data_IF_844719536618
#
_entry.id   IF_844719536618
#
_cell.length_a   1.000
_cell.length_b   1.000
_cell.length_c   1.000
_cell.angle_alpha   90.00
_cell.angle_beta   90.00
_cell.angle_gamma   90.00
#
_symmetry.space_group_name_H-M   'P 1'
#
loop_
_entity.id
_entity.type
_entity.pdbx_description
1 polymer ?
#
# COMPACT_ATOMS: atom_id res chain seq x y z
N UNK A 1 1.11 20.09 -0.98
CA UNK A 1 0.74 18.74 -2.00
C UNK A 1 0.74 18.04 -0.79
N UNK A 2 -0.17 17.15 -0.65
CA UNK A 2 -0.39 16.60 0.78
C UNK A 2 0.20 14.86 0.18
N UNK A 3 0.73 14.73 1.72
CA UNK A 3 1.58 13.39 1.83
C UNK A 3 1.23 12.52 1.54
N UNK A 4 2.23 11.22 0.76
CA UNK A 4 1.82 10.29 0.75
C UNK A 4 1.91 9.32 1.96
N UNK A 5 0.95 8.83 2.62
CA UNK A 5 1.14 8.38 4.16
C UNK A 5 1.32 6.75 4.08
N UNK A 6 2.15 6.45 5.20
CA UNK A 6 2.39 5.11 5.68
C UNK A 6 1.19 4.43 6.28
N UNK A 7 0.91 3.28 6.35
CA UNK A 7 -0.42 2.76 6.77
C UNK A 7 0.82 1.30 7.70
N UNK A 8 0.61 1.25 8.73
CA UNK A 8 1.61 0.94 9.97
C UNK A 8 0.48 -0.63 9.98
N UNK A 9 1.28 -1.68 9.26
CA UNK A 9 0.50 -3.36 9.37
C UNK A 9 0.58 -3.35 10.74
N UNK A 10 -0.51 -3.77 11.27
CA UNK A 10 -0.84 -3.82 12.78
C UNK A 10 -0.84 -5.43 12.69
N UNK A 11 -0.44 -6.08 14.30
CA UNK A 11 -0.88 -7.57 14.81
C UNK A 11 -1.36 -7.47 16.00
N UNK A 12 -2.13 -8.43 16.80
CA UNK A 12 -2.37 -8.87 17.65
C UNK A 12 -1.13 -8.20 18.99
N UNK A 13 -1.70 -7.23 19.83
CA UNK A 13 -0.49 -7.51 20.81
C UNK A 13 0.01 -8.14 21.72
N UNK A 14 1.30 -8.28 21.73
CA UNK A 14 1.68 -9.94 22.26
C UNK A 14 1.41 -9.73 23.80
N UNK A 15 1.25 -10.69 24.42
CA UNK A 15 0.98 -10.40 25.83
C UNK A 15 2.22 -10.64 26.97
N UNK A 16 3.29 -10.82 26.29
CA UNK A 16 4.84 -10.86 26.66
C UNK A 16 5.86 -10.19 26.20
N UNK A 17 6.43 -8.95 26.48
CA UNK A 17 7.39 -8.01 26.06
C UNK A 17 7.09 -6.50 26.28
N UNK A 18 7.96 -5.59 25.44
CA UNK A 18 7.64 -4.45 25.46
C UNK A 18 6.65 -3.95 24.22
N UNK A 19 5.54 -3.50 24.38
CA UNK A 19 4.08 -3.01 23.95
C UNK A 19 4.98 -1.64 22.68
N UNK A 20 5.23 -1.82 21.68
CA UNK A 20 6.33 -0.73 20.65
C UNK A 20 4.83 -0.32 20.03
N UNK A 21 3.79 -0.72 19.85
CA UNK A 21 2.54 -0.18 19.13
C UNK A 21 2.19 1.42 19.52
N UNK A 22 2.88 1.79 21.13
CA UNK A 22 2.55 2.77 21.97
C UNK A 22 3.64 3.84 21.28
N UNK A 23 4.92 3.08 20.69
CA UNK A 23 5.51 3.91 19.77
C UNK A 23 5.46 4.47 18.55
N UNK A 24 4.57 4.00 18.19
CA UNK A 24 4.56 3.48 16.60
C UNK A 24 3.68 4.51 16.44
N UNK A 25 2.42 4.15 16.78
CA UNK A 25 0.81 4.84 16.51
C UNK A 25 0.81 6.47 16.64
N UNK A 26 1.78 7.22 17.62
CA UNK A 26 1.44 8.17 18.07
C UNK A 26 2.33 9.43 17.22
N UNK A 27 3.27 8.10 16.57
CA UNK A 27 3.88 9.14 14.81
C UNK A 27 3.31 8.65 13.57
N UNK A 28 2.57 7.55 13.44
CA UNK A 28 2.21 6.73 12.68
C UNK A 28 0.09 6.54 12.89
N UNK A 29 -0.69 7.67 12.85
CA UNK A 29 -1.78 7.64 12.64
C UNK A 29 -2.79 6.93 11.65
N UNK A 30 -1.67 5.77 10.78
CA UNK A 30 -2.89 5.13 10.25
C UNK A 30 -2.18 3.65 10.29
N UNK A 31 -3.47 2.69 10.75
CA UNK A 31 -2.71 1.41 10.79
C UNK A 31 -4.04 0.63 9.84
N UNK A 32 -3.32 -0.42 9.96
CA UNK A 32 -4.07 -1.76 8.91
C UNK A 32 -3.85 -3.11 9.71
N UNK A 33 -4.82 -3.67 9.82
CA UNK A 33 -5.31 -5.11 10.42
C UNK A 33 -6.15 -5.88 9.72
N UNK A 34 -5.13 -6.76 9.35
CA UNK A 34 -5.60 -8.02 8.53
C UNK A 34 -6.86 -9.04 9.23
N UNK A 35 -8.33 -9.42 8.90
CA UNK A 35 -8.95 -10.14 9.68
C UNK A 35 -8.77 -12.38 9.62
N UNK A 36 -7.80 -12.17 9.23
CA UNK A 36 -7.21 -13.58 8.46
C UNK A 36 -6.96 -14.28 9.88
N UNK A 37 -6.54 -13.70 11.29
CA UNK A 37 -6.48 -14.62 12.18
C UNK A 37 -7.84 -15.54 12.59
N UNK A 38 -8.91 -14.73 12.26
CA UNK A 38 -10.45 -14.95 12.78
C UNK A 38 -11.14 -16.19 11.35
N UNK A 39 -9.59 -16.44 10.25
CA UNK A 39 -10.18 -17.31 8.73
C UNK A 39 -8.77 -18.35 8.89
N UNK A 40 -8.09 -18.35 8.98
CA UNK A 40 -7.02 -19.04 9.27
C UNK A 40 -6.98 -20.87 10.08
N UNK A 41 -8.06 -20.59 11.03
CA UNK A 41 -8.69 -21.67 11.50
C UNK A 41 -9.07 -22.94 10.58
N UNK A 42 -9.07 -24.15 11.64
CA UNK A 42 -9.58 -25.02 10.68
C UNK A 42 -11.28 -25.32 10.85
N UNK A 43 -11.53 -24.76 11.92
CA UNK A 43 -13.19 -24.87 11.76
C UNK A 43 -13.75 -23.23 11.90
N UNK A 44 -12.99 -22.47 11.48
CA UNK A 44 -13.33 -20.52 11.03
C UNK A 44 -15.08 -20.75 11.02
N UNK A 45 -15.28 -19.37 11.65
CA UNK A 45 -16.58 -19.48 11.68
C UNK A 45 -16.89 -18.07 12.21
N UNK A 46 -18.53 -17.39 12.05
CA UNK A 46 -18.69 -16.21 13.03
C UNK A 46 -18.08 -16.12 14.20
N UNK A 47 -17.97 -17.33 14.75
CA UNK A 47 -17.49 -16.92 15.68
C UNK A 47 -16.07 -16.37 16.35
N UNK A 48 -15.23 -17.17 15.32
CA UNK A 48 -13.51 -17.18 15.16
C UNK A 48 -13.17 -15.74 14.59
N UNK A 49 -13.92 -15.36 13.83
CA UNK A 49 -14.47 -13.55 12.89
C UNK A 49 -14.63 -12.57 13.76
N UNK A 50 -15.51 -12.72 15.02
CA UNK A 50 -15.78 -11.97 16.56
C UNK A 50 -14.90 -12.19 17.18
N UNK A 51 -14.25 -13.36 17.55
CA UNK A 51 -12.69 -12.65 18.37
C UNK A 51 -12.21 -12.23 17.78
N UNK A 52 -11.54 -12.07 16.14
CA UNK A 52 -10.65 -11.47 15.44
C UNK A 52 -10.92 -9.92 15.74
N UNK A 53 -12.33 -9.75 15.13
CA UNK A 53 -13.05 -8.75 15.41
C UNK A 53 -13.23 -7.48 16.65
N UNK A 54 -13.13 -8.49 17.71
CA UNK A 54 -12.90 -8.34 19.41
C UNK A 54 -11.19 -7.88 19.35
N UNK A 55 -10.50 -8.39 18.87
CA UNK A 55 -8.70 -7.83 18.87
C UNK A 55 -8.55 -6.96 18.32
N UNK A 56 -9.35 -6.66 17.04
CA UNK A 56 -9.31 -5.44 16.17
C UNK A 56 -9.78 -4.28 17.46
N UNK A 57 -11.01 -4.45 17.76
CA UNK A 57 -11.50 -3.59 18.17
C UNK A 57 -10.60 -3.15 19.54
N UNK A 58 -10.32 -4.05 20.30
CA UNK A 58 -9.40 -3.65 21.64
C UNK A 58 -7.89 -3.11 21.39
N UNK A 59 -6.95 -3.50 19.96
CA UNK A 59 -6.37 -2.71 19.65
C UNK A 59 -6.93 -1.13 19.28
N UNK A 60 -7.91 -0.87 18.20
CA UNK A 60 -8.29 0.18 17.97
C UNK A 60 -9.07 1.36 19.55
N UNK A 61 -9.15 0.79 20.53
CA UNK A 61 -9.26 1.32 21.63
C UNK A 61 -7.96 1.83 22.58
N UNK A 62 -7.06 0.73 22.17
CA UNK A 62 -5.96 1.30 23.20
C UNK A 62 -5.05 1.98 22.87
N UNK A 63 -4.52 1.86 20.98
CA UNK A 63 -3.84 2.69 20.57
C UNK A 63 -4.24 3.45 19.17
N UNK A 64 -5.49 3.89 18.54
CA UNK A 64 -5.78 4.04 16.95
C UNK A 64 -6.73 5.49 17.34
N UNK A 65 -7.37 5.08 18.22
CA UNK A 65 -8.47 6.45 18.67
C UNK A 65 -8.20 7.23 19.98
N UNK A 66 -7.04 6.77 20.91
CA UNK A 66 -6.41 7.45 21.85
C UNK A 66 -5.57 9.06 20.69
N UNK A 67 -5.32 8.41 19.54
CA UNK A 67 -4.02 9.85 19.02
C UNK A 67 -5.36 10.02 18.04
N UNK A 68 -6.31 9.78 17.72
CA UNK A 68 -6.99 10.57 16.89
C UNK A 68 -6.97 9.41 15.36
N UNK A 69 -6.22 8.46 15.00
CA UNK A 69 -6.21 7.16 14.03
C UNK A 69 -7.54 6.77 13.62
N UNK A 70 -6.65 6.20 12.42
CA UNK A 70 -7.34 5.56 11.34
C UNK A 70 -6.96 3.89 11.23
N UNK A 71 -8.38 3.34 11.64
CA UNK A 71 -8.00 1.55 10.99
C UNK A 71 -8.61 1.44 10.07
N UNK A 72 -7.39 0.76 8.90
CA UNK A 72 -7.90 -0.03 7.76
C UNK A 72 -8.10 -1.24 7.89
N UNK A 73 -8.95 -2.23 7.22
CA UNK A 73 -9.30 -3.73 7.54
C UNK A 73 -8.88 -4.54 5.83
N UNK A 74 -7.68 -4.78 6.57
CA UNK A 74 -7.38 -5.88 5.20
C UNK A 74 -8.25 -7.16 5.16
N UNK A 75 -8.73 -7.70 3.90
CA UNK A 75 -10.02 -8.74 3.68
C UNK A 75 -9.15 -10.23 3.78
N UNK A 76 -7.62 -9.85 3.88
CA UNK A 76 -6.64 -11.16 3.87
C UNK A 76 -6.78 -12.04 2.76
N UNK A 77 -7.32 -11.62 1.55
CA UNK A 77 -6.82 -12.40 -0.05
C UNK A 77 -5.43 -13.34 -0.19
N UNK A 78 -4.25 -12.01 0.29
CA UNK A 78 -3.25 -13.03 0.77
C UNK A 78 -2.89 -14.35 1.08
N UNK A 79 -3.80 -14.68 1.86
CA UNK A 79 -3.52 -16.04 2.68
C UNK A 79 -4.07 -17.45 2.01
N UNK A 80 -5.08 -16.46 1.23
CA UNK A 80 -5.55 -17.68 -0.05
C UNK A 80 -4.88 -18.24 -0.95
N UNK A 81 -3.58 -17.03 -1.81
CA UNK A 81 -2.97 -16.99 -2.41
C UNK A 81 -1.70 -18.08 -1.54
N UNK A 82 -1.13 -18.10 -0.62
CA UNK A 82 -0.49 -19.12 0.36
C UNK A 82 -1.51 -20.22 0.67
N UNK A 83 -2.11 -20.36 0.03
CA UNK A 83 -3.18 -21.62 0.82
C UNK A 83 -3.35 -22.13 1.91
N UNK A 84 -3.16 -21.09 2.69
CA UNK A 84 -4.24 -20.92 3.86
C UNK A 84 -5.44 -20.93 4.55
N UNK A 85 -6.26 -21.22 3.21
CA UNK A 85 -7.42 -21.72 3.41
C UNK A 85 -7.80 -22.87 1.87
N UNK A 86 -8.03 -23.88 2.26
CA UNK A 86 -8.72 -24.29 1.37
C UNK A 86 -9.78 -24.26 0.91
N UNK A 87 -9.53 -24.85 -1.22
CA UNK A 87 -10.71 -24.12 -1.89
C UNK A 87 -12.14 -23.84 -1.23
N UNK A 88 -12.45 -25.61 -0.34
CA UNK A 88 -13.95 -25.72 -0.28
C UNK A 88 -14.28 -24.55 0.60
N UNK A 89 -13.08 -23.98 1.71
CA UNK A 89 -13.82 -23.34 2.74
C UNK A 89 -13.76 -22.18 2.54
N UNK A 90 -13.65 -21.26 0.92
CA UNK A 90 -13.66 -20.25 0.41
C UNK A 90 -15.39 -19.42 0.46
N UNK A 91 -16.12 -20.21 -0.12
CA UNK A 91 -17.39 -20.07 0.12
C UNK A 91 -17.52 -19.41 1.97
N UNK A 92 -17.60 -19.96 2.11
CA UNK A 92 -17.87 -19.64 3.90
C UNK A 92 -16.77 -18.52 4.34
N UNK A 93 -15.94 -17.99 3.43
CA UNK A 93 -14.96 -17.23 4.04
C UNK A 93 -15.30 -15.96 3.23
N UNK A 94 -16.02 -15.69 2.39
CA UNK A 94 -16.56 -14.94 1.08
C UNK A 94 -18.21 -14.44 2.94
N UNK A 95 -18.81 -15.52 2.84
CA UNK A 95 -19.79 -15.30 4.04
C UNK A 95 -19.41 -14.07 5.10
N UNK A 96 -18.34 -14.82 5.84
CA UNK A 96 -17.84 -14.65 7.31
C UNK A 96 -17.24 -12.91 6.66
N UNK A 97 -16.61 -12.88 5.70
CA UNK A 97 -16.37 -11.59 5.55
C UNK A 97 -17.67 -10.40 5.15
N UNK A 98 -18.68 -10.77 4.26
CA UNK A 98 -19.63 -10.38 3.94
C UNK A 98 -20.78 -9.70 5.25
N UNK A 99 -20.56 -10.67 6.01
CA UNK A 99 -21.25 -10.46 7.64
C UNK A 99 -20.58 -9.81 8.42
N UNK A 100 -19.62 -9.53 8.02
CA UNK A 100 -18.65 -8.25 8.90
C UNK A 100 -19.12 -7.18 8.37
N UNK A 101 -18.96 -7.04 7.28
CA UNK A 101 -19.00 -6.35 6.48
C UNK A 101 -20.64 -5.36 6.29
N UNK A 102 -21.60 -6.03 6.68
CA UNK A 102 -22.86 -5.54 7.05
C UNK A 102 -23.35 -5.08 8.40
N UNK A 103 -22.99 -6.12 9.58
CA UNK A 103 -23.07 -6.06 11.23
C UNK A 103 -21.96 -5.69 11.70
N UNK A 104 -20.99 -5.17 11.46
CA UNK A 104 -19.96 -4.47 12.06
C UNK A 104 -18.74 -3.36 11.06
N UNK A 105 -19.57 -2.64 9.88
CA UNK A 105 -18.92 -1.73 9.44
C UNK A 105 -18.66 -0.45 10.13
N UNK A 106 -19.15 -0.02 11.66
CA UNK A 106 -19.25 0.40 12.78
C UNK A 106 -17.69 0.55 13.21
N UNK A 107 -17.52 -0.57 13.05
CA UNK A 107 -15.76 -1.02 13.75
C UNK A 107 -14.46 -0.73 13.20
N UNK A 108 -14.42 0.27 11.82
CA UNK A 108 -13.49 0.30 11.21
C UNK A 108 -13.54 1.46 10.40
N UNK A 109 -12.45 2.03 10.14
CA UNK A 109 -12.62 3.35 9.24
C UNK A 109 -12.35 3.53 7.86
N UNK A 110 -11.69 2.13 7.30
CA UNK A 110 -12.04 1.72 6.02
C UNK A 110 -12.02 0.15 5.84
N UNK A 111 -12.11 -0.02 4.63
CA UNK A 111 -12.56 -1.92 4.93
C UNK A 111 -12.00 -2.15 3.13
N UNK A 112 -11.02 -3.56 2.94
CA UNK A 112 -10.79 -3.42 1.54
C UNK A 112 -12.12 -4.44 0.81
N UNK A 113 -11.60 -4.61 -0.67
CA UNK A 113 -12.90 -5.43 -1.08
C UNK A 113 -12.22 -6.97 -0.40
N UNK A 114 -12.75 -7.78 -0.44
CA UNK A 114 -12.68 -9.28 -0.58
C UNK A 114 -12.23 -10.09 -2.05
N UNK A 115 -11.10 -10.01 -2.24
CA UNK A 115 -10.59 -10.53 -3.17
C UNK A 115 -10.38 -11.89 -3.29
N UNK A 116 -10.67 -13.10 -4.27
CA UNK A 116 -10.43 -14.34 -4.28
C UNK A 116 -9.65 -14.48 -5.41
N UNK A 117 -7.90 -14.80 -5.41
CA UNK A 117 -6.89 -14.25 -6.10
C UNK A 117 -6.33 -15.71 -6.81
N UNK A 118 -5.56 -15.58 -7.38
CA UNK A 118 -4.28 -16.91 -7.87
C UNK A 118 -3.86 -17.45 -6.91
N UNK A 119 -4.19 -18.98 -6.56
CA UNK A 119 -3.51 -19.91 -5.42
C UNK A 119 -2.31 -20.37 -5.84
N UNK A 120 -1.16 -20.21 -5.00
CA UNK A 120 0.47 -21.01 -5.40
C UNK A 120 0.29 -22.54 -4.95
N UNK A 121 -0.79 -23.09 -3.83
CA UNK A 121 -1.12 -24.48 -3.73
C UNK A 121 -2.39 -25.11 -4.39
N UNK A 122 -3.41 -24.57 -4.65
CA UNK A 122 -4.65 -25.41 -5.22
C UNK A 122 -4.46 -24.82 -6.83
N UNK A 123 -3.85 -25.39 -7.43
CA UNK A 123 -3.68 -25.53 -8.98
C UNK A 123 -5.29 -25.28 -9.34
N UNK A 124 -6.35 -26.05 -9.06
CA UNK A 124 -7.63 -26.39 -9.22
C UNK A 124 -8.41 -24.91 -9.14
N UNK A 125 -8.20 -24.24 -8.04
CA UNK A 125 -8.46 -22.73 -8.23
C UNK A 125 -7.96 -21.89 -9.26
N UNK A 126 -7.44 -21.80 -10.35
CA UNK A 126 -6.58 -20.85 -11.06
C UNK A 126 -6.96 -21.28 -12.34
N UNK A 127 -8.53 -21.27 -12.61
CA UNK A 127 -9.48 -21.20 -13.68
C UNK A 127 -10.24 -19.73 -14.04
N UNK A 128 -10.37 -19.44 -15.25
CA UNK A 128 -10.70 -17.95 -15.40
C UNK A 128 -11.92 -18.64 -14.92
N UNK A 129 -12.85 -19.25 -14.71
CA UNK A 129 -14.44 -19.56 -14.37
C UNK A 129 -14.50 -19.57 -13.22
N UNK A 130 -13.52 -20.27 -12.07
CA UNK A 130 -13.57 -20.25 -10.85
C UNK A 130 -13.14 -18.84 -9.71
N UNK A 131 -12.53 -18.45 -10.74
CA UNK A 131 -11.54 -17.23 -9.74
C UNK A 131 -12.65 -15.88 -10.19
N UNK A 132 -13.41 -16.02 -11.56
CA UNK A 132 -14.62 -15.08 -12.09
C UNK A 132 -16.07 -15.29 -10.83
N UNK A 133 -16.36 -16.51 -10.75
CA UNK A 133 -17.64 -17.30 -10.02
C UNK A 133 -17.54 -16.54 -8.28
N UNK A 134 -16.42 -17.02 -7.98
CA UNK A 134 -15.96 -17.01 -6.55
C UNK A 134 -15.88 -15.31 -6.15
N UNK A 135 -14.89 -14.11 -7.20
CA UNK A 135 -15.36 -13.16 -7.00
C UNK A 135 -16.46 -12.26 -7.06
N UNK A 136 -17.64 -12.77 -8.42
CA UNK A 136 -18.62 -12.73 -8.82
C UNK A 136 -19.72 -12.59 -7.28
N UNK A 137 -19.66 -13.99 -6.65
CA UNK A 137 -20.46 -13.94 -5.26
C UNK A 137 -19.77 -12.76 -4.43
N UNK A 138 -18.56 -12.92 -4.13
CA UNK A 138 -18.11 -11.92 -3.49
C UNK A 138 -18.75 -10.35 -3.20
N UNK A 139 -18.49 -9.89 -4.63
CA UNK A 139 -18.43 -8.93 -4.90
C UNK A 139 -20.16 -8.40 -4.74
N UNK A 140 -21.01 -9.01 -5.82
CA UNK A 140 -22.77 -9.08 -5.79
C UNK A 140 -23.23 -9.07 -4.41
N UNK A 141 -22.81 -9.66 -3.40
CA UNK A 141 -23.18 -9.83 -1.64
C UNK A 141 -22.68 -8.41 -1.17
N UNK A 142 -21.22 -8.39 -1.51
CA UNK A 142 -21.22 -6.82 -0.76
C UNK A 142 -21.34 -5.83 -1.37
N UNK A 143 -21.67 -5.88 -3.02
CA UNK A 143 -22.96 -4.15 -3.47
C UNK A 143 -24.07 -4.40 -3.10
N UNK A 144 -24.43 -5.49 -2.86
CA UNK A 144 -26.28 -5.25 -2.30
C UNK A 144 -26.18 -4.79 -0.57
N UNK A 145 -25.38 -5.44 -0.02
CA UNK A 145 -24.62 -4.81 1.53
C UNK A 145 -24.67 -3.27 1.75
N UNK A 146 -23.88 -2.75 0.75
CA UNK A 146 -23.42 -1.35 0.43
C UNK A 146 -24.59 -0.41 0.04
N UNK A 147 -25.50 -1.16 -1.19
CA UNK A 147 -26.78 -0.25 -0.94
C UNK A 147 -27.82 -0.26 -0.21
N UNK A 148 -27.66 -1.33 0.64
CA UNK A 148 -28.76 -1.10 1.92
C UNK A 148 -27.90 -0.33 3.19
N UNK A 149 -27.01 -0.53 3.41
CA UNK A 149 -26.08 0.11 4.75
C UNK A 149 -25.39 1.26 4.21
N UNK A 150 -25.48 2.45 4.34
CA UNK A 150 -24.65 3.72 4.01
C UNK A 150 -23.38 3.67 4.71
N UNK A 151 -23.33 3.22 6.38
CA UNK A 151 -22.51 3.46 7.07
C UNK A 151 -20.91 2.15 5.87
N UNK A 152 -21.25 1.24 5.36
CA UNK A 152 -20.63 0.19 5.11
C UNK A 152 -19.78 1.25 3.64
N UNK A 153 -20.98 1.70 2.76
CA UNK A 153 -20.58 2.75 2.02
C UNK A 153 -19.60 3.63 1.89
N UNK A 154 -19.81 3.78 2.96
CA UNK A 154 -18.86 4.81 3.33
C UNK A 154 -17.21 4.55 3.54
N UNK A 155 -16.90 3.63 3.70
CA UNK A 155 -15.90 2.78 4.56
C UNK A 155 -15.25 1.86 3.62
N UNK A 156 -16.11 1.25 2.53
CA UNK A 156 -15.55 0.19 1.40
C UNK A 156 -14.43 0.82 0.34
N UNK A 157 -13.15 -0.22 0.46
CA UNK A 157 -12.65 -0.17 -0.82
C UNK A 157 -12.43 -0.90 -1.91
N UNK A 158 -12.43 -0.13 -3.37
CA UNK A 158 -12.68 -1.38 -4.13
C UNK A 158 -10.94 -1.64 -4.36
N UNK A 159 -10.82 -2.96 -4.45
CA UNK A 159 -8.73 -3.15 -4.67
C UNK A 159 -8.67 -3.89 -6.17
N UNK A 160 -8.34 -3.18 -6.72
CA UNK A 160 -7.87 -3.54 -8.23
C UNK A 160 -6.51 -4.26 -8.48
N UNK A 161 -7.05 -5.77 -9.05
CA UNK A 161 -6.11 -6.79 -9.53
C UNK A 161 -5.72 -6.60 -10.53
N UNK A 162 -4.30 -6.77 -11.00
CA UNK A 162 -3.40 -6.82 -12.66
C UNK A 162 -2.15 -7.47 -13.02
N UNK A 163 -1.98 -8.30 -12.26
CA UNK A 163 -0.65 -9.24 -12.09
C UNK A 163 -0.47 -9.61 -13.37
N UNK A 164 -1.63 -10.31 -14.24
CA UNK A 164 -2.09 -10.67 -15.33
C UNK A 164 -3.15 -9.99 -16.38
N UNK A 165 -2.65 -10.13 -17.73
CA UNK A 165 -4.34 -9.75 -18.64
C UNK A 165 -4.99 -10.16 -17.97
N UNK A 166 -5.44 -11.67 -17.95
CA UNK A 166 -6.54 -12.10 -17.47
C UNK A 166 -6.77 -12.13 -16.19
N UNK A 167 -6.54 -11.65 -15.55
CA UNK A 167 -6.97 -11.26 -14.12
C UNK A 167 -7.68 -10.15 -14.15
N UNK A 168 -6.85 -8.79 -14.88
CA UNK A 168 -7.52 -7.91 -14.93
C UNK A 168 -8.92 -7.50 -15.37
N UNK A 169 -9.08 -8.49 -16.87
CA UNK A 169 -10.11 -8.45 -17.60
C UNK A 169 -11.34 -9.16 -16.64
N UNK A 170 -11.21 -9.95 -15.31
CA UNK A 170 -11.88 -10.67 -14.65
C UNK A 170 -12.76 -9.58 -13.86
N UNK A 171 -11.15 -8.49 -12.99
CA UNK A 171 -11.77 -7.42 -12.08
C UNK A 171 -12.44 -6.44 -13.06
N UNK A 172 -12.23 -5.82 -14.31
CA UNK A 172 -12.92 -5.13 -15.13
C UNK A 172 -14.07 -5.44 -15.47
N UNK A 173 -14.45 -6.82 -15.79
CA UNK A 173 -15.91 -7.55 -16.20
C UNK A 173 -16.45 -7.20 -14.74
N UNK A 174 -16.30 -7.58 -13.79
CA UNK A 174 -16.52 -7.54 -12.63
C UNK A 174 -17.02 -6.04 -12.29
N UNK A 175 -16.08 -5.60 -12.19
CA UNK A 175 -16.19 -3.89 -11.39
C UNK A 175 -17.73 -2.84 -12.62
N UNK A 176 -17.70 -3.26 -13.68
CA UNK A 176 -18.54 -3.20 -14.69
C UNK A 176 -19.78 -3.73 -14.84
N UNK A 177 -20.13 -4.87 -14.75
CA UNK A 177 -21.31 -5.49 -13.84
C UNK A 177 -21.70 -5.13 -13.18
N UNK A 178 -21.51 -5.05 -12.11
CA UNK A 178 -22.01 -5.10 -10.57
C UNK A 178 -21.63 -3.48 -10.53
N UNK A 179 -21.90 -2.10 -11.71
CA UNK A 179 -21.59 -1.07 -11.35
C UNK A 179 -21.23 -0.13 -10.23
N UNK A 180 -20.07 -0.72 -10.00
CA UNK A 180 -19.34 -0.17 -8.89
C UNK A 180 -18.63 0.93 -8.54
N UNK A 181 -18.42 1.18 -10.11
CA UNK A 181 -18.21 2.79 -10.13
C UNK A 181 -18.84 3.97 -9.70
N UNK A 182 -20.02 3.69 -9.50
CA UNK A 182 -20.99 4.52 -9.41
C UNK A 182 -21.32 4.44 -7.75
N UNK A 183 -21.16 3.50 -6.68
CA UNK A 183 -21.01 3.36 -5.54
C UNK A 183 -19.83 3.39 -5.04
N UNK A 184 -18.67 3.00 -5.37
CA UNK A 184 -17.66 3.06 -4.78
C UNK A 184 -16.53 4.25 -4.60
N UNK A 185 -16.56 4.61 -3.33
CA UNK A 185 -15.78 5.47 -2.73
C UNK A 185 -14.43 6.05 -2.96
N UNK A 186 -13.97 4.83 -2.35
CA UNK A 186 -12.57 4.38 -1.87
C UNK A 186 -11.98 3.40 -2.90
N UNK A 187 -10.94 3.54 -3.50
CA UNK A 187 -9.92 2.76 -4.37
C UNK A 187 -8.81 2.54 -3.69
N UNK A 188 -8.57 1.10 -4.01
CA UNK A 188 -7.25 0.73 -3.98
C UNK A 188 -6.31 -0.20 -5.22
N UNK A 189 -5.53 -0.55 -4.92
CA UNK A 189 -4.64 -1.40 -6.13
C UNK A 189 -4.15 -2.33 -5.38
N UNK A 190 -3.86 -3.73 -5.73
CA UNK A 190 -3.68 -4.95 -4.99
C UNK A 190 -2.56 -5.60 -5.93
N UNK A 191 -2.33 -7.02 -5.11
CA UNK A 191 -1.08 -7.23 -6.44
C UNK A 191 0.42 -7.34 -6.56
N UNK A 192 0.91 -6.25 -5.69
CA UNK A 192 1.79 -6.02 -5.84
C UNK A 192 3.18 -7.14 -4.75
N UNK A 193 2.38 -7.81 -3.64
CA UNK A 193 3.07 -8.56 -2.82
C UNK A 193 3.77 -9.37 -3.36
N UNK A 194 5.20 -10.41 -3.05
CA UNK A 194 6.12 -10.70 -3.54
C UNK A 194 5.76 -10.45 -5.55
N UNK A 195 5.53 -9.75 -6.06
CA UNK A 195 4.97 -9.78 -7.72
C UNK A 195 6.53 -9.61 -8.16
N UNK A 196 7.28 -8.12 -7.49
CA UNK A 196 8.81 -8.45 -7.84
C UNK A 196 9.98 -9.84 -7.49
N UNK A 197 9.57 -10.18 -6.63
CA UNK A 197 10.28 -11.23 -6.47
C UNK A 197 10.13 -12.19 -7.29
N UNK A 198 9.33 -13.08 -7.97
CA UNK A 198 9.20 -13.72 -8.79
C UNK A 198 9.13 -13.27 -10.41
N UNK A 199 8.94 -11.95 -10.58
CA UNK A 199 9.03 -11.37 -12.11
C UNK A 199 10.23 -10.89 -12.51
N UNK A 200 11.14 -10.11 -11.40
CA UNK A 200 12.24 -9.89 -11.59
C UNK A 200 11.93 -8.24 -11.98
N UNK A 201 11.10 -7.72 -11.99
CA UNK A 201 10.56 -6.37 -12.71
C UNK A 201 11.09 -5.25 -11.78
N UNK A 202 11.88 -4.31 -12.37
CA UNK A 202 12.44 -2.78 -12.07
C UNK A 202 11.88 -1.54 -12.15
N UNK A 203 10.77 -1.71 -12.11
CA UNK A 203 9.64 -0.59 -12.53
C UNK A 203 8.63 -0.78 -11.82
N UNK A 204 7.36 0.12 -11.48
CA UNK A 204 6.36 0.03 -10.48
C UNK A 204 4.79 0.02 -11.60
N UNK A 205 4.36 -0.86 -11.14
CA UNK A 205 3.41 -1.66 -11.66
C UNK A 205 2.15 -1.26 -12.14
N UNK A 206 2.18 -0.70 -10.75
CA UNK A 206 0.66 0.11 -10.29
C UNK A 206 0.67 1.38 -11.39
N UNK A 207 1.30 2.04 -11.82
CA UNK A 207 1.55 3.14 -12.62
C UNK A 207 -0.05 3.45 -13.46
N UNK A 208 -0.16 2.49 -14.24
CA UNK A 208 -1.50 2.21 -15.38
C UNK A 208 -2.98 2.07 -14.30
N UNK A 209 -2.38 1.37 -13.04
CA UNK A 209 -4.11 1.06 -12.27
C UNK A 209 -4.47 2.53 -12.04
N UNK A 210 -2.73 3.18 -11.12
CA UNK A 210 -3.78 4.43 -10.67
C UNK A 210 -4.01 5.45 -11.56
N UNK A 211 -3.65 5.44 -13.34
CA UNK A 211 -4.89 6.22 -13.81
C UNK A 211 -5.81 5.62 -14.04
N UNK A 212 -6.19 4.46 -13.96
CA UNK A 212 -7.14 3.71 -14.26
C UNK A 212 -8.50 4.57 -12.89
N UNK A 213 -7.96 4.23 -11.54
CA UNK A 213 -8.56 4.76 -10.81
C UNK A 213 -8.83 6.19 -10.62
N UNK A 214 -7.96 6.85 -11.41
CA UNK A 214 -8.45 8.39 -11.17
C UNK A 214 -9.34 8.27 -12.03
N UNK A 215 -9.43 7.80 -13.45
CA UNK A 215 -10.49 7.44 -14.66
C UNK A 215 -11.77 7.65 -13.80
N UNK A 216 -11.90 6.15 -13.46
CA UNK A 216 -13.13 5.80 -13.09
C UNK A 216 -13.63 6.76 -11.84
N UNK A 217 -12.63 7.37 -11.02
CA UNK A 217 -13.16 8.28 -9.79
C UNK A 217 -13.47 10.03 -11.23
N UNK A 218 -12.88 10.13 -11.92
CA UNK A 218 -13.75 11.35 -13.15
C UNK A 218 -14.80 11.07 -13.19
N UNK A 219 -15.05 9.80 -14.37
CA UNK A 219 -16.38 8.91 -14.77
C UNK A 219 -17.74 8.99 -13.47
N UNK A 220 -17.10 9.08 -12.18
CA UNK A 220 -18.06 8.87 -11.59
C UNK A 220 -18.54 9.99 -10.95
N UNK A 221 -17.80 11.24 -11.05
CA UNK A 221 -18.34 12.32 -11.29
C UNK A 221 -18.64 13.44 -9.42
N UNK A 222 -18.04 12.27 -8.38
CA UNK A 222 -18.26 12.81 -7.02
C UNK A 222 -16.93 13.50 -6.53
N UNK A 223 -16.86 14.41 -6.83
CA UNK A 223 -16.48 15.48 -6.38
C UNK A 223 -16.09 16.14 -5.11
N UNK A 224 -17.87 15.73 -4.54
CA UNK A 224 -17.96 15.76 -2.95
C UNK A 224 -17.10 15.23 -1.95
N UNK A 225 -15.63 14.29 -2.26
CA UNK A 225 -15.39 13.20 -2.22
C UNK A 225 -13.82 13.60 -2.57
N UNK A 226 -12.48 13.60 -1.41
CA UNK A 226 -11.63 13.48 -2.27
C UNK A 226 -10.95 12.25 -3.02
N UNK A 227 -10.34 12.44 -3.80
CA UNK A 227 -9.95 10.93 -4.69
C UNK A 227 -8.78 10.47 -3.49
N UNK A 228 -8.82 9.38 -3.31
CA UNK A 228 -8.56 8.19 -2.18
C UNK A 228 -7.91 6.95 -2.89
N UNK A 229 -6.61 6.69 -3.01
CA UNK A 229 -6.01 5.81 -3.53
C UNK A 229 -5.16 4.98 -2.36
N UNK A 230 -5.32 3.91 -2.37
CA UNK A 230 -4.67 2.61 -1.78
C UNK A 230 -3.63 2.05 -1.77
N UNK A 231 -2.08 1.63 -2.16
CA UNK A 231 -1.38 0.77 -2.96
C UNK A 231 -1.11 -0.02 -1.60
N UNK A 232 -1.34 -1.41 -1.72
CA UNK A 232 -0.76 -2.34 -0.95
C UNK A 232 0.19 -3.47 -1.09
N UNK A 233 1.35 -3.28 -0.19
CA UNK A 233 2.29 -3.49 -0.16
C UNK A 233 3.49 -3.31 -0.62
N UNK A 234 3.25 -2.17 -0.36
CA UNK A 234 4.64 -0.88 -1.48
C UNK A 234 5.55 -0.90 -0.07
N UNK A 235 7.18 -1.14 -0.69
CA UNK A 235 7.85 -1.18 0.04
C UNK A 235 9.27 -0.25 -0.72
N UNK A 236 9.33 -0.41 -1.67
CA UNK A 236 10.96 0.23 -2.63
C UNK A 236 10.84 1.65 -2.48
N UNK A 237 11.95 2.61 -2.33
CA UNK A 237 12.10 3.80 -2.63
C UNK A 237 11.62 4.33 -3.77
N UNK A 238 11.83 3.80 -5.05
CA UNK A 238 11.40 3.90 -6.47
C UNK A 238 9.82 4.01 -6.51
N UNK A 239 9.14 3.12 -5.52
CA UNK A 239 7.91 2.96 -5.59
C UNK A 239 7.22 4.38 -5.17
N UNK A 240 7.44 4.37 -3.99
CA UNK A 240 7.66 5.92 -3.58
C UNK A 240 7.39 6.72 -3.18
N UNK A 241 8.82 7.21 -4.46
CA UNK A 241 8.69 8.05 -4.98
C UNK A 241 7.44 8.48 -6.43
N UNK A 242 7.79 7.65 -6.78
CA UNK A 242 6.99 7.68 -8.52
C UNK A 242 5.35 7.90 -7.49
N UNK A 243 4.72 7.37 -6.22
CA UNK A 243 3.75 7.67 -5.57
C UNK A 243 3.65 9.25 -5.91
N UNK A 244 4.96 10.05 -5.08
CA UNK A 244 4.63 11.42 -5.35
C UNK A 244 4.77 12.12 -6.19
N UNK A 245 5.05 11.56 -7.59
CA UNK A 245 4.90 11.98 -9.06
C UNK A 245 3.56 12.37 -9.34
N UNK A 246 3.30 10.64 -9.02
CA UNK A 246 1.71 10.41 -9.81
C UNK A 246 1.11 11.49 -8.64
N UNK A 247 0.92 11.69 -7.14
CA UNK A 247 0.16 12.86 -6.59
C UNK A 247 0.37 14.10 -6.76
N UNK A 248 1.61 14.66 -7.54
CA UNK A 248 1.65 15.85 -8.13
C UNK A 248 0.82 15.92 -9.59
N UNK A 249 1.07 14.55 -10.31
CA UNK A 249 0.26 14.49 -11.48
C UNK A 249 -1.39 15.07 -11.30
N UNK A 250 -1.84 14.37 -10.49
CA UNK A 250 -3.56 13.91 -10.27
C UNK A 250 -3.55 15.17 -9.36
N UNK A 251 -3.01 16.06 -8.78
CA UNK A 251 -3.40 16.85 -7.86
C UNK A 251 -3.41 18.24 -8.73
N UNK A 252 -2.83 18.36 -9.95
CA UNK A 252 -2.82 19.01 -11.26
C UNK A 252 -3.99 19.05 -12.37
N UNK A 253 -4.25 17.46 -12.02
CA UNK A 253 -5.78 16.91 -13.26
C UNK A 253 -6.91 17.17 -12.37
N UNK A 254 -7.09 17.36 -11.70
CA UNK A 254 -8.01 17.66 -10.39
C UNK A 254 -8.61 18.86 -10.69
N UNK A 255 -7.77 19.73 -10.92
CA UNK A 255 -7.84 20.94 -11.24
C UNK A 255 -8.08 21.90 -9.46
N UNK A 256 -8.03 21.40 -8.65
CA UNK A 256 -8.58 21.69 -7.30
C UNK A 256 -10.17 21.37 -6.78
N UNK A 257 -10.49 20.67 -7.92
CA UNK A 257 -11.97 20.22 -7.35
C UNK A 257 -12.06 19.19 -6.18
N UNK A 258 -10.94 18.35 -6.00
CA UNK A 258 -10.59 17.06 -4.88
C UNK A 258 -8.86 17.46 -4.94
N UNK A 259 -8.73 16.64 -3.36
CA UNK A 259 -7.64 16.36 -3.11
C UNK A 259 -7.54 15.19 -3.42
N UNK A 260 -6.09 14.80 -4.53
CA UNK A 260 -5.32 13.55 -4.57
C UNK A 260 -4.84 13.24 -2.91
N UNK A 261 -5.52 11.92 -2.74
CA UNK A 261 -5.07 11.47 -1.18
C UNK A 261 -4.18 9.86 -1.77
N UNK A 262 -3.31 9.87 -1.65
CA UNK A 262 -2.76 8.22 -1.62
C UNK A 262 -1.89 8.07 0.00
N UNK A 263 -2.06 6.53 0.17
CA UNK A 263 -1.68 5.52 1.21
C UNK A 263 -1.17 4.80 0.48
N UNK A 264 -0.13 4.17 1.29
CA UNK A 264 0.40 2.72 0.99
C UNK A 264 0.87 1.99 2.84
N UNK A 265 0.68 0.77 2.41
CA UNK A 265 1.22 -0.20 3.63
C UNK A 265 2.41 -1.20 3.23
N UNK A 266 3.10 -0.82 4.04
CA UNK A 266 4.60 -1.96 4.11
C UNK A 266 4.32 -2.76 5.87
N UNK A 267 4.63 -4.28 5.59
CA UNK A 267 4.86 -4.90 6.58
C UNK A 267 6.54 -4.87 6.42
N UNK A 268 7.63 -4.42 5.37
CA UNK A 268 8.87 -4.76 5.33
C UNK A 268 9.15 -3.89 6.59
N UNK A 269 9.19 -2.65 6.57
CA UNK A 269 9.65 -1.86 7.94
C UNK A 269 10.06 -2.58 9.24
N UNK A 270 9.09 -3.64 9.74
CA UNK A 270 9.11 -4.30 10.78
C UNK A 270 10.04 -5.68 10.75
N UNK A 271 10.24 -6.29 9.32
CA UNK A 271 10.35 -7.49 8.75
C UNK A 271 12.04 -7.60 9.10
N UNK A 272 12.30 -6.21 8.04
CA UNK A 272 13.95 -6.33 7.82
C UNK A 272 14.60 -6.06 9.18
N UNK A 273 14.21 -5.27 9.94
CA UNK A 273 14.93 -5.25 11.62
C UNK A 273 15.17 -6.54 12.58
N UNK A 274 14.39 -7.37 11.95
CA UNK A 274 14.54 -9.46 12.63
C UNK A 274 15.58 -9.53 11.72
N UNK A 275 15.92 -9.14 10.90
CA UNK A 275 17.09 -9.91 10.19
C UNK A 275 18.37 -9.50 10.35
N UNK A 276 19.42 -9.99 10.16
CA UNK A 276 20.85 -9.31 10.76
C UNK A 276 21.62 -8.30 9.62
N UNK A 277 20.63 -7.65 9.26
CA UNK A 277 21.37 -6.27 8.17
C UNK A 277 21.69 -5.31 8.59
N UNK A 278 22.31 -4.32 8.21
CA UNK A 278 22.53 -3.59 8.65
C UNK A 278 21.62 -2.04 7.54
N UNK A 279 20.51 -1.74 8.36
CA UNK A 279 19.90 -0.53 8.19
C UNK A 279 20.18 0.80 7.83
N UNK A 280 20.10 1.61 7.16
CA UNK A 280 20.06 2.81 7.51
C UNK A 280 19.42 3.67 7.97
N UNK A 281 19.45 4.81 8.70
CA UNK A 281 18.22 5.69 9.10
C UNK A 281 18.37 6.81 8.81
N UNK A 282 17.77 7.45 8.37
CA UNK A 282 17.37 8.50 7.64
C UNK A 282 16.47 9.58 8.12
N UNK A 283 16.88 11.11 8.09
CA UNK A 283 16.02 12.34 8.79
C UNK A 283 16.12 13.10 7.52
N UNK A 284 14.97 13.62 7.71
CA UNK A 284 14.85 14.72 6.71
C UNK A 284 14.49 16.08 7.51
N UNK A 285 15.78 16.72 7.36
CA UNK A 285 15.96 17.86 8.18
C UNK A 285 15.06 19.48 7.32
N UNK A 286 14.18 19.11 6.61
CA UNK A 286 13.44 20.06 5.55
C UNK A 286 14.22 20.85 4.95
N UNK A 287 15.55 20.33 4.21
CA UNK A 287 16.08 20.57 3.04
C UNK A 287 16.94 20.19 2.40
N UNK A 288 17.80 18.55 3.15
CA UNK A 288 18.18 17.79 2.74
C UNK A 288 18.14 16.41 4.08
N UNK A 289 18.76 15.62 3.61
CA UNK A 289 18.54 14.22 4.02
C UNK A 289 20.20 13.76 4.83
N UNK A 290 19.49 13.46 5.91
CA UNK A 290 20.93 13.03 6.95
C UNK A 290 20.81 11.46 7.19
N UNK A 291 21.72 11.14 6.80
CA UNK A 291 21.84 9.72 7.12
C UNK A 291 22.80 8.87 7.84
N UNK A 292 22.42 7.83 8.79
CA UNK A 292 23.02 7.34 9.64
C UNK A 292 23.20 5.98 9.02
N UNK A 293 24.18 5.24 9.24
CA UNK A 293 24.68 3.90 8.93
C UNK A 293 24.22 2.97 9.08
N UNK A 294 23.14 2.75 10.81
CA UNK A 294 22.85 1.83 10.74
C UNK A 294 21.99 2.50 11.89
N UNK A 295 20.37 1.94 11.76
CA UNK A 295 19.09 2.23 13.19
C UNK A 295 19.93 2.19 14.62
N UNK A 296 20.97 1.53 14.76
CA UNK A 296 21.76 1.83 15.94
C UNK A 296 22.73 2.90 16.20
N UNK A 297 23.04 3.63 15.26
CA UNK A 297 23.65 4.85 15.65
C UNK A 297 22.31 6.05 15.19
N UNK A 298 21.33 5.88 15.78
CA UNK A 298 20.16 6.54 16.09
C UNK A 298 20.90 7.76 17.11
N UNK A 299 20.92 9.05 16.85
CA UNK A 299 21.19 9.99 18.04
C UNK A 299 20.13 9.97 18.96
N UNK A 300 20.77 10.48 20.30
CA UNK A 300 19.33 10.54 21.61
C UNK A 300 18.23 11.05 21.31
N UNK A 301 18.31 12.05 20.48
CA UNK A 301 16.91 13.15 20.26
C UNK A 301 16.01 12.40 19.07
N UNK A 302 16.71 11.54 18.37
CA UNK A 302 15.83 10.77 17.34
C UNK A 302 15.24 9.52 18.48
N UNK A 303 15.35 8.92 19.44
CA UNK A 303 14.98 8.01 20.10
C UNK A 303 13.97 8.62 20.94
N UNK A 304 13.98 9.70 21.76
CA UNK A 304 13.45 10.67 22.63
C UNK A 304 12.43 10.99 21.36
N UNK A 305 12.57 11.39 20.26
CA UNK A 305 11.41 11.46 19.39
C UNK A 305 10.14 10.18 19.12
N UNK A 306 10.98 9.26 18.60
CA UNK A 306 10.62 8.16 18.19
C UNK A 306 9.51 7.34 19.24
N UNK A 307 10.59 6.98 20.27
CA UNK A 307 10.19 6.12 21.47
C UNK A 307 9.12 7.13 22.86
N UNK A 308 9.45 8.01 22.71
CA UNK A 308 8.57 8.85 23.74
C UNK A 308 8.68 8.11 25.35
N UNK A 309 8.12 7.55 25.60
CA UNK A 309 8.02 6.86 26.69
C UNK A 309 9.27 6.55 27.29
N UNK A 310 9.81 6.72 28.71
CA UNK A 310 11.44 6.60 29.05
C UNK A 310 11.75 4.82 29.29
N UNK A 311 10.71 3.99 29.68
CA UNK A 311 10.88 3.06 29.76
C UNK A 311 11.31 2.15 28.18
N UNK A 312 10.38 2.66 27.02
CA UNK A 312 10.11 2.34 25.94
C UNK A 312 12.00 2.56 25.53
N UNK A 313 12.39 3.85 25.91
CA UNK A 313 14.08 4.33 25.50
C UNK A 313 15.02 3.60 26.30
N UNK A 314 14.62 2.97 27.53
CA UNK A 314 15.78 2.54 27.81
C UNK A 314 15.71 1.12 27.68
N UNK A 315 14.74 0.81 27.25
CA UNK A 315 15.01 -0.73 26.46
C UNK A 315 15.25 -0.99 25.15
N UNK A 316 14.56 0.37 24.50
CA UNK A 316 15.58 -0.07 23.43
C UNK A 316 17.19 0.60 23.05
N UNK A 317 17.52 1.44 24.16
CA UNK A 317 19.39 1.49 24.43
C UNK A 317 19.95 -0.10 24.89
N UNK A 318 19.03 -0.77 25.61
CA UNK A 318 19.53 -1.87 25.61
C UNK A 318 19.45 -3.01 24.92
N UNK A 319 18.60 -2.94 23.80
CA UNK A 319 18.49 -3.83 22.56
C UNK A 319 19.73 -2.97 21.74
N UNK A 320 20.04 -1.70 21.61
CA UNK A 320 21.34 -1.35 20.64
C UNK A 320 22.54 -1.78 21.05
N UNK A 321 22.67 -1.56 22.30
CA UNK A 321 23.72 -2.11 23.13
C UNK A 321 24.24 -3.61 22.62
N UNK A 322 23.49 -4.40 22.89
CA UNK A 322 23.07 -5.89 22.49
C UNK A 322 23.82 -6.15 21.51
N UNK A 323 23.13 -4.94 20.25
CA UNK A 323 23.44 -5.05 18.77
C UNK A 323 24.32 -4.89 18.55
N UNK A 324 25.33 -4.16 18.86
CA UNK A 324 26.27 -3.16 18.79
C UNK A 324 27.35 -4.17 19.50
N UNK A 325 27.66 -5.27 20.23
CA UNK A 325 28.27 -5.74 21.28
C UNK A 325 27.88 -7.38 19.99
N UNK A 326 27.45 -7.39 19.23
CA UNK A 326 27.08 -8.11 18.03
C UNK A 326 26.47 -9.35 18.62
N UNK A 327 25.54 -9.12 19.67
CA UNK A 327 24.13 -10.16 20.48
C UNK A 327 23.08 -10.51 19.80
N UNK A 328 22.32 -11.13 19.66
CA UNK A 328 21.12 -11.03 18.60
C UNK A 328 20.04 -10.10 20.05
N UNK A 329 19.33 -9.37 19.56
CA UNK A 329 18.02 -9.02 20.10
C UNK A 329 17.18 -9.99 20.65
N UNK A 330 16.46 -9.48 22.11
CA UNK A 330 15.95 -10.08 22.67
C UNK A 330 14.94 -9.91 22.04
N UNK A 331 14.14 -8.80 21.62
CA UNK A 331 12.79 -8.53 20.94
C UNK A 331 13.10 -7.91 19.88
N UNK A 332 13.11 -8.88 19.10
CA UNK A 332 13.44 -9.02 16.71
C UNK A 332 12.15 -7.21 16.46
N UNK A 333 11.22 -6.94 17.62
CA UNK A 333 10.49 -6.11 16.89
C UNK A 333 11.13 -4.43 17.57
N UNK A 334 12.02 -4.28 18.48
CA UNK A 334 12.55 -3.29 18.97
C UNK A 334 13.00 -2.17 18.42
N UNK A 335 13.41 -2.65 17.26
CA UNK A 335 14.12 -1.21 16.04
C UNK A 335 13.10 -1.12 15.08
N UNK A 336 11.79 -1.62 15.36
CA UNK A 336 11.06 -1.18 14.28
C UNK A 336 10.27 0.15 14.05
N UNK A 337 9.76 1.26 15.14
CA UNK A 337 9.80 2.23 15.29
C UNK A 337 10.74 3.29 14.79
N UNK A 338 12.05 2.98 14.74
CA UNK A 338 13.03 3.27 14.20
C UNK A 338 12.95 3.06 12.72
N UNK A 339 12.89 2.39 12.16
CA UNK A 339 13.25 1.88 11.02
C UNK A 339 12.02 2.97 9.77
N UNK A 340 10.46 2.82 10.73
CA UNK A 340 8.76 3.33 10.42
C UNK A 340 9.42 4.95 10.31
N UNK A 341 10.08 5.54 11.13
CA UNK A 341 9.98 6.76 11.12
C UNK A 341 11.30 7.11 10.01
N UNK A 342 12.28 6.43 9.60
CA UNK A 342 13.12 5.82 8.62
C UNK A 342 12.65 6.38 7.44
N UNK A 343 11.38 5.16 7.37
CA UNK A 343 11.02 5.29 5.89
C UNK A 343 10.05 6.38 5.62
N UNK A 344 8.67 7.20 6.56
CA UNK A 344 8.20 8.39 6.62
C UNK A 344 9.25 9.42 6.78
N UNK A 345 10.59 9.65 6.94
CA UNK A 345 11.32 10.59 6.50
C UNK A 345 11.85 10.59 5.41
N UNK A 346 12.31 9.43 4.46
CA UNK A 346 12.70 9.23 3.26
C UNK A 346 10.78 10.07 2.39
N UNK A 347 9.38 9.69 2.48
CA UNK A 347 8.54 10.43 2.16
C UNK A 347 8.97 11.87 1.95
N UNK A 348 8.75 12.46 3.14
CA UNK A 348 9.20 13.66 3.23
C UNK A 348 10.20 14.41 2.51
N UNK A 349 11.32 13.60 2.52
CA UNK A 349 12.27 13.71 1.72
C UNK A 349 12.27 14.13 -0.06
N UNK A 350 11.47 12.66 -0.71
CA UNK A 350 10.75 12.72 -1.78
C UNK A 350 9.84 13.78 -2.22
N UNK A 351 8.88 14.32 -1.14
CA UNK A 351 7.91 15.66 -1.42
C UNK A 351 8.80 16.97 -2.03
N UNK A 352 9.81 16.74 -0.89
CA UNK A 352 10.83 17.72 -0.93
C UNK A 352 11.12 17.83 -2.43
N UNK A 353 11.85 16.71 -2.72
CA UNK A 353 12.77 16.74 -4.10
C UNK A 353 11.71 17.23 -5.71
N UNK A 354 10.29 16.50 -5.23
CA UNK A 354 9.14 16.29 -6.32
C UNK A 354 9.52 18.11 -6.46
N UNK A 355 8.59 18.81 -5.08
CA UNK A 355 8.26 20.26 -5.46
C UNK A 355 9.58 21.03 -5.53
N UNK A 356 10.88 21.12 -5.21
CA UNK A 356 11.90 21.75 -5.46
C UNK A 356 12.45 21.84 -6.88
N UNK A 357 12.33 20.73 -7.52
CA UNK A 357 12.82 20.11 -9.07
C UNK A 357 11.92 20.28 -9.75
N UNK A 358 10.63 21.01 -9.27
CA UNK A 358 9.18 20.50 -10.42
C UNK A 358 8.93 19.07 -11.50
N UNK A 359 9.57 18.03 -10.65
CA UNK A 359 9.40 16.97 -11.22
C UNK A 359 8.42 16.74 -12.16
N UNK A 360 6.98 16.65 -10.87
CA UNK A 360 5.70 16.40 -11.73
C UNK A 360 5.23 17.58 -12.81
N UNK A 361 5.78 18.80 -12.74
CA UNK A 361 5.66 20.18 -13.38
C UNK A 361 6.26 19.76 -14.87
N UNK A 362 7.19 19.02 -15.05
CA UNK A 362 8.10 19.09 -16.38
C UNK A 362 7.35 17.93 -17.32
N UNK A 363 6.34 17.35 -17.21
CA UNK A 363 5.32 16.65 -17.77
C UNK A 363 4.72 17.48 -18.29
N UNK A 364 3.54 18.46 -17.66
CA UNK A 364 3.32 19.61 -18.36
C UNK A 364 3.79 20.66 -19.24
N UNK A 365 5.10 20.60 -19.12
CA UNK A 365 5.88 21.59 -19.68
C UNK A 365 6.79 21.40 -21.04
N UNK A 366 7.16 19.90 -21.02
CA UNK A 366 7.40 19.37 -22.15
C UNK A 366 6.84 18.11 -22.73
N UNK A 367 7.07 18.26 -24.42
CA UNK A 367 5.90 16.98 -24.66
C UNK A 367 6.93 16.15 -25.39
N UNK A 368 8.21 16.19 -25.08
CA UNK A 368 9.48 15.04 -25.64
C UNK A 368 9.76 14.69 -24.30
N UNK A 369 9.47 13.20 -24.59
CA UNK A 369 9.99 12.16 -23.15
C UNK A 369 11.48 12.40 -22.94
N UNK A 370 12.36 12.47 -24.05
CA UNK A 370 13.82 12.70 -24.24
C UNK A 370 14.10 14.23 -23.40
N UNK A 371 13.33 15.07 -23.33
CA UNK A 371 13.41 16.49 -22.88
C UNK A 371 13.74 16.10 -21.03
N UNK A 372 12.38 15.36 -21.05
CA UNK A 372 11.69 15.37 -19.53
C UNK A 372 12.67 14.23 -18.96
N UNK A 373 13.37 13.05 -19.86
CA UNK A 373 14.67 12.41 -18.96
C UNK A 373 15.55 13.07 -19.32
N UNK A 374 16.04 14.07 -19.64
CA UNK A 374 17.07 14.88 -19.52
C UNK A 374 17.35 15.82 -18.37
N UNK A 375 16.14 15.93 -17.60
CA UNK A 375 15.62 16.89 -16.69
C UNK A 375 15.93 16.26 -15.56
N UNK A 376 15.34 14.65 -15.65
CA UNK A 376 14.84 13.63 -14.40
C UNK A 376 16.23 13.14 -14.12
N UNK A 377 17.41 13.19 -15.28
CA UNK A 377 18.71 12.28 -15.34
C UNK A 377 20.02 13.57 -14.68
N UNK A 378 19.48 14.70 -14.78
CA UNK A 378 20.51 15.76 -14.17
C UNK A 378 19.90 15.69 -13.13
N UNK A 379 19.01 16.04 -12.18
CA UNK A 379 18.56 16.20 -10.45
C UNK A 379 18.57 14.73 -10.12
N UNK A 380 18.58 13.47 -10.97
CA UNK A 380 18.80 12.36 -10.23
C UNK A 380 20.38 11.86 -10.52
N UNK A 381 21.47 12.69 -11.17
CA UNK A 381 22.76 12.55 -11.30
C UNK A 381 23.04 13.58 -9.82
N UNK A 382 22.88 14.91 -9.77
CA UNK A 382 22.78 15.43 -8.34
C UNK A 382 22.76 14.32 -6.98
N UNK A 383 21.10 13.96 -7.10
CA UNK A 383 20.76 12.93 -5.99
C UNK A 383 21.54 12.13 -5.67
N UNK A 384 21.81 11.44 -6.75
CA UNK A 384 22.95 10.27 -6.37
C UNK A 384 24.17 10.27 -5.85
N UNK A 385 24.74 11.89 -6.08
CA UNK A 385 26.10 12.05 -5.42
C UNK A 385 25.67 12.46 -4.42
N UNK A 386 24.83 13.64 -3.53
CA UNK A 386 24.72 13.84 -2.54
C UNK A 386 24.05 12.72 -1.45
N UNK A 387 23.10 11.42 -2.12
CA UNK A 387 22.62 10.69 -1.62
C UNK A 387 22.51 9.42 -1.90
N UNK A 388 24.04 9.19 -2.04
CA UNK A 388 24.14 7.24 -2.63
C UNK A 388 23.63 6.11 -2.07
N UNK A 389 23.36 6.17 -0.51
CA UNK A 389 22.66 5.38 0.10
C UNK A 389 21.07 5.11 -0.43
N UNK A 390 20.37 5.99 -0.42
CA UNK A 390 19.30 6.01 -1.49
C UNK A 390 18.84 6.51 -2.46
N UNK A 391 19.58 7.11 -3.20
CA UNK A 391 19.59 7.26 -4.44
C UNK A 391 21.02 6.44 -5.35
N UNK A 392 20.85 4.94 -5.26
CA UNK A 392 21.86 4.37 -5.72
C UNK A 392 21.53 4.03 -7.55
N UNK A 393 22.41 2.95 -8.30
CA UNK A 393 22.10 3.23 -9.71
C UNK A 393 20.94 2.47 -9.83
N UNK A 394 20.45 1.70 -9.12
CA UNK A 394 18.99 0.66 -9.16
C UNK A 394 18.11 1.32 -9.23
N UNK A 395 18.34 2.63 -7.99
CA UNK A 395 16.76 3.04 -7.85
C UNK A 395 16.97 4.38 -8.52
N UNK A 396 18.14 5.21 -9.12
CA UNK A 396 17.43 6.16 -10.54
C UNK A 396 17.32 5.30 -11.67
N UNK A 397 17.49 3.86 -12.26
CA UNK A 397 17.27 3.29 -12.89
C UNK A 397 16.23 3.06 -13.53
N UNK A 398 15.35 2.55 -12.19
CA UNK A 398 13.65 2.03 -11.79
C UNK A 398 13.37 3.47 -11.66
N UNK A 399 13.30 4.75 -11.56
CA UNK A 399 13.04 5.69 -11.31
C UNK A 399 12.92 6.24 -12.83
N UNK A 400 14.06 6.33 -13.88
CA UNK A 400 13.84 6.44 -14.63
C UNK A 400 13.01 5.55 -15.89
N UNK A 401 12.70 4.39 -15.71
CA UNK A 401 11.74 3.24 -16.24
C UNK A 401 10.28 4.05 -15.71
N UNK A 402 10.05 4.69 -15.11
CA UNK A 402 8.54 4.77 -14.02
C UNK A 402 8.52 6.05 -15.29
N UNK A 403 9.14 6.76 -15.01
CA UNK A 403 9.59 8.27 -15.82
C UNK A 403 8.88 8.14 -17.14
N UNK A 404 9.06 7.11 -18.09
CA UNK A 404 8.96 6.64 -19.56
C UNK A 404 7.25 5.62 -19.27
N UNK A 405 7.11 5.37 -18.15
CA UNK A 405 5.41 5.16 -18.53
C UNK A 405 4.43 5.49 -18.29
N UNK A 406 5.42 6.13 -17.33
CA UNK A 406 4.30 7.53 -16.51
C UNK A 406 4.27 8.74 -17.85
N UNK A 407 4.72 8.83 -18.38
CA UNK A 407 4.64 9.69 -19.69
C UNK A 407 3.61 8.96 -20.78
N UNK A 408 4.00 7.93 -21.19
CA UNK A 408 2.98 7.14 -21.80
C UNK A 408 1.42 7.53 -21.42
N UNK A 409 1.25 7.40 -19.62
CA UNK A 409 -0.09 7.26 -19.01
C UNK A 409 -0.43 8.82 -18.83
N UNK A 410 0.67 9.61 -19.24
CA UNK A 410 0.21 11.42 -18.86
C UNK A 410 -0.09 12.19 -20.23
N UNK A 411 0.62 11.70 -21.54
CA UNK A 411 0.37 11.35 -22.71
C UNK A 411 -1.21 11.03 -23.30
N UNK A 412 -2.02 10.07 -22.88
CA UNK A 412 -2.90 9.55 -22.95
C UNK A 412 -4.09 10.31 -22.25
N UNK A 413 -3.56 10.85 -20.92
CA UNK A 413 -4.50 11.86 -20.63
C UNK A 413 -4.59 13.03 -20.88
N UNK A 414 -3.68 14.19 -21.68
CA UNK A 414 -3.70 14.83 -22.34
C UNK A 414 -4.49 15.20 -23.61
N UNK A 415 -4.30 13.55 -24.11
CA UNK A 415 -4.49 14.19 -26.12
C UNK A 415 -5.51 13.51 -26.27
N UNK A 416 -5.31 11.84 -25.32
CA UNK A 416 -6.78 11.40 -25.70
C UNK A 416 -8.27 10.77 -25.14
N UNK A 417 -7.60 10.65 -23.61
CA UNK A 417 -9.32 10.74 -21.98
C UNK A 417 -10.06 9.21 -22.84
N UNK A 418 -9.75 8.72 -24.08
CA UNK A 418 -10.29 7.66 -23.97
C UNK A 418 -10.23 6.79 -23.13
N UNK A 419 -11.56 5.78 -22.65
CA UNK A 419 -11.51 4.66 -22.50
C UNK A 419 -10.43 3.54 -22.70
N UNK A 420 -10.79 3.44 -23.97
CA UNK A 420 -10.32 2.45 -24.90
C UNK A 420 -8.67 2.73 -24.93
N UNK A 421 -8.27 3.79 -24.99
CA UNK A 421 -6.77 3.91 -25.05
C UNK A 421 -5.93 3.54 -23.89
N UNK A 422 -6.60 4.02 -22.60
CA UNK A 422 -6.30 3.87 -21.55
C UNK A 422 -6.20 2.12 -21.38
N UNK A 423 -7.43 1.01 -21.38
CA UNK A 423 -7.30 -0.18 -22.11
C UNK A 423 -6.10 -0.85 -22.58
N UNK A 424 -5.74 -0.19 -24.00
CA UNK A 424 -4.14 -0.45 -24.20
C UNK A 424 -2.97 -0.49 -23.55
N UNK A 425 -3.32 0.73 -22.89
CA UNK A 425 -1.87 0.84 -22.48
C UNK A 425 -1.79 -0.08 -20.92
N UNK A 426 -3.18 0.01 -20.07
CA UNK A 426 -2.80 -1.24 -19.16
C UNK A 426 -2.36 -2.35 -19.57
N UNK A 427 -3.17 -2.75 -20.40
CA UNK A 427 -3.09 -4.11 -20.74
C UNK A 427 -1.20 -4.00 -21.42
N UNK A 428 -0.96 -3.34 -22.20
CA UNK A 428 0.22 -2.99 -22.25
C UNK A 428 1.54 -3.15 -21.45
N UNK A 429 0.90 -2.16 -19.94
CA UNK A 429 2.20 -2.01 -19.29
C UNK A 429 1.90 -3.54 -18.22
N UNK A 430 0.78 -4.38 -18.21
CA UNK A 430 0.65 -5.20 -17.71
C UNK A 430 1.53 -6.55 -18.07
N UNK A 431 1.45 -6.36 -19.38
CA UNK A 431 2.40 -7.46 -20.36
C UNK A 431 3.78 -7.75 -19.93
N UNK A 432 4.03 -5.98 -19.81
CA UNK A 432 5.49 -6.02 -19.45
C UNK A 432 6.34 -6.44 -18.00
N UNK A 433 5.32 -6.88 -17.04
CA UNK A 433 5.11 -7.68 -15.73
C UNK A 433 5.74 -8.87 -16.07
N UNK A 434 5.49 -9.47 -17.45
CA UNK A 434 5.70 -10.93 -17.27
C UNK A 434 5.33 -11.86 -16.19
N UNK A 435 4.70 -11.83 -15.24
CA UNK A 435 4.12 -12.89 -14.49
C UNK A 435 3.67 -14.61 -15.48
N UNK A 436 4.55 -15.33 -14.58
CA UNK A 436 4.38 -16.32 -14.68
C UNK A 436 3.10 -17.11 -15.06
N UNK A 437 2.76 -16.95 -14.07
CA UNK A 437 1.37 -17.73 -13.66
C UNK A 437 0.60 -17.72 -14.68
N UNK A 438 -0.46 -18.68 -15.41
CA UNK A 438 -1.81 -18.78 -15.91
C UNK A 438 -3.11 -18.89 -15.12
N UNK A 439 -4.34 -18.44 -15.83
CA UNK A 439 -5.65 -18.84 -15.71
C UNK A 439 -5.68 -19.86 -16.82
N UNK A 440 -6.29 -21.17 -16.18
CA UNK A 440 -6.81 -22.19 -17.23
C UNK A 440 -7.76 -21.81 -17.69
#
# INVERSE_FOLDING_TARGET
MIMSKYVHVASKPQGKGFDYDRAIMPKNKLCLYSIIGGMQQYDFNTHTLHDELMSIQEYTERYVRPIDGEIFIDSGGYSIIQGAVHPKAVPRFVQCYNAMLDMKAGAFDKVFSLDIPWSKVFTEMNTKQKIMELNDYALSTARDILLANAEALERFSFVWHFKMPAQYAIWDHLFAKHGLNQIIRHRAIGGMVALRGITGIKFSPFIGMAYRCLLDYLDAGRFDLDFTLHFLGLYLPYDRFEMTILDGLFARYLGGEAQAVTTYDSINPLQVTRAKTDIPLFEFTGSGLTVYNNLTDAPAGILDHVYGEPELIGHVQEEIARRQSGARLQQASSLGPLNIYSHQQVNHFFEYVVAAHGLAEVFFQEWSLTKINGHYAGVLGTLAKSYPALFTKHTCGAIMRNVAITYEFHRWYVDDRSRAGLESLILSNIRKIGFPGRLA
#
